data_IF_233126461495
#
_entry.id   IF_233126461495
#
_cell.length_a   1.000
_cell.length_b   1.000
_cell.length_c   1.000
_cell.angle_alpha   90.00
_cell.angle_beta   90.00
_cell.angle_gamma   90.00
#
_symmetry.space_group_name_H-M   'P 1'
#
loop_
_entity.id
_entity.type
_entity.pdbx_description
1 polymer ?
#
# COMPACT_ATOMS: atom_id res chain seq x y z
N UNK A 1 24.88 -14.49 9.21
CA UNK A 1 23.88 -15.31 8.06
C UNK A 1 24.66 -14.42 6.74
N UNK A 2 24.36 -15.14 5.66
CA UNK A 2 25.00 -14.65 3.94
C UNK A 2 23.94 -14.25 3.53
N UNK A 3 24.05 -12.69 2.97
CA UNK A 3 22.62 -12.36 1.95
C UNK A 3 23.47 -12.80 0.40
N UNK A 4 22.99 -13.45 -0.23
CA UNK A 4 23.35 -13.38 -1.42
C UNK A 4 22.52 -11.82 -2.79
N UNK A 5 22.96 -11.51 -3.10
CA UNK A 5 22.47 -10.44 -4.00
C UNK A 5 22.27 -10.79 -5.31
N UNK A 6 21.66 -10.04 -5.62
CA UNK A 6 20.92 -10.39 -7.12
C UNK A 6 22.27 -9.88 -8.42
N UNK A 7 23.14 -9.97 -8.36
CA UNK A 7 24.78 -9.54 -8.75
C UNK A 7 26.01 -10.79 -8.41
N UNK A 8 25.18 -11.59 -7.84
CA UNK A 8 25.77 -12.93 -7.13
C UNK A 8 26.87 -12.42 -5.66
N UNK A 9 27.15 -11.34 -5.66
CA UNK A 9 28.20 -10.52 -4.48
C UNK A 9 27.02 -11.11 -3.28
N UNK A 10 27.98 -11.21 -2.12
CA UNK A 10 27.09 -11.93 -0.69
C UNK A 10 27.95 -10.48 0.39
N UNK A 11 26.85 -10.58 1.39
CA UNK A 11 26.98 -9.55 2.20
C UNK A 11 27.13 -10.85 3.44
N UNK A 12 28.14 -10.51 4.56
CA UNK A 12 27.78 -11.50 5.88
C UNK A 12 27.54 -10.33 6.90
N UNK A 13 26.15 -10.99 7.91
CA UNK A 13 26.03 -10.44 9.37
C UNK A 13 26.22 -11.44 9.99
N UNK A 14 26.38 -11.00 11.39
CA UNK A 14 26.69 -11.38 12.46
C UNK A 14 25.55 -11.67 13.46
N UNK A 15 24.38 -10.76 12.96
CA UNK A 15 23.17 -10.69 13.64
C UNK A 15 21.60 -10.40 12.49
N UNK A 16 20.79 -10.49 12.99
CA UNK A 16 19.30 -10.25 12.00
C UNK A 16 19.52 -8.81 11.85
N UNK A 17 18.96 -8.86 10.23
CA UNK A 17 18.88 -7.56 9.75
C UNK A 17 17.72 -7.36 8.91
N UNK A 18 16.94 -5.97 8.76
CA UNK A 18 15.71 -5.60 8.11
C UNK A 18 16.37 -5.49 6.61
N UNK A 19 15.50 -5.91 5.90
CA UNK A 19 15.73 -5.72 4.17
C UNK A 19 16.00 -4.16 4.27
N UNK A 20 15.14 -3.27 4.64
CA UNK A 20 15.80 -1.78 4.82
C UNK A 20 17.33 -1.58 4.96
N UNK A 21 17.72 -2.42 6.56
CA UNK A 21 19.14 -1.83 7.03
C UNK A 21 19.56 -2.73 6.06
N UNK A 22 19.74 -3.70 4.92
CA UNK A 22 20.71 -4.01 4.05
C UNK A 22 20.81 -3.14 3.27
N UNK A 23 19.32 -2.28 2.53
CA UNK A 23 19.78 -1.83 1.46
C UNK A 23 20.61 -0.34 1.60
N UNK A 24 20.63 -0.11 2.87
CA UNK A 24 21.16 1.12 3.88
C UNK A 24 23.00 0.79 3.39
N UNK A 25 23.01 -0.48 3.76
CA UNK A 25 24.45 -0.83 3.80
C UNK A 25 24.90 -1.16 2.76
N UNK A 26 24.01 -1.16 1.46
CA UNK A 26 24.60 -1.50 0.40
C UNK A 26 24.59 0.08 -0.36
N UNK A 27 23.83 0.90 -0.40
CA UNK A 27 23.90 2.48 -0.35
C UNK A 27 23.12 3.11 -0.21
N UNK A 28 22.73 4.67 0.07
CA UNK A 28 21.68 5.13 0.79
C UNK A 28 20.46 5.52 -0.44
N UNK A 29 21.32 5.45 -2.14
CA UNK A 29 20.78 6.12 -2.76
C UNK A 29 19.20 5.00 -3.43
N UNK A 30 20.14 3.69 -3.00
CA UNK A 30 19.17 2.49 -3.26
C UNK A 30 17.83 2.11 -2.26
N UNK A 31 18.33 2.41 -0.56
CA UNK A 31 17.41 2.50 0.25
C UNK A 31 16.53 3.74 0.14
N UNK A 32 16.53 4.83 -0.53
CA UNK A 32 15.94 5.89 -0.95
C UNK A 32 15.08 5.49 -1.84
N UNK A 33 15.72 4.82 -3.10
CA UNK A 33 14.69 4.01 -4.29
C UNK A 33 13.73 2.79 -4.09
N UNK A 34 14.26 1.94 -2.66
CA UNK A 34 13.49 0.12 -2.52
C UNK A 34 12.22 0.90 -1.88
N UNK A 35 11.47 -0.40 -2.64
CA UNK A 35 9.57 -0.09 -2.06
C UNK A 35 9.89 -1.69 -2.15
N UNK A 36 10.31 -2.77 -1.83
CA UNK A 36 10.33 -4.09 -1.15
C UNK A 36 11.14 -4.64 -1.47
N UNK A 37 11.69 -5.83 -0.13
CA UNK A 37 12.56 -6.94 -0.77
C UNK A 37 11.66 -8.03 -1.48
N UNK A 38 12.80 -8.89 -2.33
CA UNK A 38 12.29 -10.31 -3.01
C UNK A 38 13.37 -11.18 -2.27
N UNK A 39 12.96 -12.20 -1.46
CA UNK A 39 13.58 -13.15 -0.81
C UNK A 39 13.43 -14.44 -0.85
N UNK A 40 14.15 -15.06 -1.74
CA UNK A 40 14.53 -16.35 -2.02
C UNK A 40 13.06 -16.79 -3.46
N UNK A 41 12.66 -15.32 -4.18
CA UNK A 41 11.59 -14.78 -4.90
C UNK A 41 10.34 -14.68 -4.50
N UNK A 42 10.41 -14.39 -3.32
CA UNK A 42 8.94 -13.87 -2.95
C UNK A 42 9.42 -12.27 -2.01
N UNK A 43 8.14 -12.00 -2.09
CA UNK A 43 7.96 -10.11 -2.03
C UNK A 43 7.43 -9.73 -0.90
N UNK A 44 8.58 -9.63 0.28
CA UNK A 44 8.58 -9.12 1.23
C UNK A 44 8.38 -7.39 1.85
N UNK A 45 8.09 -7.32 2.95
CA UNK A 45 8.19 -5.44 3.07
C UNK A 45 9.29 -5.12 3.93
N UNK A 46 9.94 -4.15 3.46
CA UNK A 46 11.56 -3.37 3.73
C UNK A 46 11.49 -3.97 5.43
N UNK A 47 10.82 -4.00 5.97
CA UNK A 47 10.99 -4.25 7.72
C UNK A 47 11.02 -5.58 7.86
N UNK A 48 10.75 -6.25 7.30
CA UNK A 48 11.24 -8.36 7.55
C UNK A 48 12.68 -8.03 7.71
N UNK A 49 12.30 -8.74 8.83
CA UNK A 49 14.00 -9.27 9.47
C UNK A 49 14.14 -10.35 9.12
N UNK A 50 15.42 -10.54 8.35
CA UNK A 50 16.16 -11.60 7.89
C UNK A 50 17.26 -11.98 9.07
N UNK A 51 17.14 -13.36 9.68
CA UNK A 51 17.68 -14.56 10.58
C UNK A 51 18.49 -15.52 9.88
N UNK A 52 18.51 -15.91 8.28
CA UNK A 52 18.99 -16.84 8.03
C UNK A 52 19.49 -16.43 6.77
N UNK A 53 20.26 -17.67 6.16
CA UNK A 53 21.19 -17.79 4.62
C UNK A 53 19.33 -17.44 3.62
N UNK A 54 20.17 -16.32 2.62
CA UNK A 54 19.31 -16.25 1.79
C UNK A 54 19.62 -15.27 0.30
N UNK A 55 18.80 -15.67 -0.54
CA UNK A 55 18.96 -14.44 -2.14
C UNK A 55 18.22 -13.43 -1.55
N UNK A 56 18.55 -12.11 -1.99
CA UNK A 56 17.55 -10.83 -1.24
C UNK A 56 18.01 -9.90 -2.93
N UNK A 57 16.76 -9.66 -3.63
CA UNK A 57 16.20 -8.65 -4.26
C UNK A 57 15.93 -7.34 -3.39
N UNK A 58 16.74 -6.37 -4.11
CA UNK A 58 15.85 -5.39 -3.00
C UNK A 58 15.35 -4.39 -4.65
N UNK A 59 13.70 -4.21 -4.65
CA UNK A 59 13.22 -4.18 -5.69
C UNK A 59 13.03 -2.45 -5.30
N UNK A 60 12.61 -1.93 -6.92
CA UNK A 60 12.74 -0.50 -6.83
C UNK A 60 11.36 -0.34 -7.50
N UNK A 61 10.92 0.95 -7.57
CA UNK A 61 9.82 1.56 -8.88
C UNK A 61 9.96 1.24 -10.18
N UNK A 62 11.38 0.50 -10.41
CA UNK A 62 11.81 0.14 -11.81
C UNK A 62 11.40 -0.93 -12.21
N UNK A 63 11.40 -2.09 -11.17
CA UNK A 63 10.45 -3.22 -10.93
C UNK A 63 9.25 -3.05 -11.26
N UNK A 64 8.68 -4.19 -11.75
CA UNK A 64 7.19 -4.97 -12.08
C UNK A 64 6.68 -4.45 -10.48
N UNK A 65 7.53 -5.85 -9.23
CA UNK A 65 6.63 -6.23 -8.51
C UNK A 65 7.17 -4.83 -7.46
N UNK A 66 8.12 -3.99 -7.17
CA UNK A 66 8.55 -2.99 -6.60
C UNK A 66 7.17 -1.51 -6.93
N UNK A 67 6.84 -1.64 -8.16
CA UNK A 67 5.98 -0.45 -8.74
C UNK A 67 4.11 -0.58 -8.20
N UNK A 68 4.45 -2.04 -8.24
CA UNK A 68 3.33 -2.99 -7.33
C UNK A 68 2.99 -2.59 -6.02
N UNK A 69 3.94 -2.24 -5.78
CA UNK A 69 3.94 -1.69 -4.06
C UNK A 69 4.32 -0.51 -4.00
N UNK A 70 4.31 0.57 -4.88
CA UNK A 70 4.27 2.08 -4.65
C UNK A 70 2.62 1.85 -5.32
N UNK A 71 2.36 1.59 -6.02
CA UNK A 71 0.79 1.67 -6.90
C UNK A 71 -0.04 1.27 -5.36
N UNK A 72 0.22 0.11 -4.25
CA UNK A 72 -0.69 -0.48 -3.28
C UNK A 72 -0.57 0.80 -1.91
N UNK A 73 0.43 1.46 -1.78
CA UNK A 73 1.05 2.51 -1.29
C UNK A 73 -0.04 3.52 -1.28
N UNK A 74 0.18 3.86 -2.49
CA UNK A 74 -1.03 5.54 -3.08
C UNK A 74 -2.04 4.88 -3.05
N UNK A 75 -2.61 3.93 -3.28
CA UNK A 75 -4.54 3.36 -2.98
C UNK A 75 -4.46 3.68 -1.22
N UNK A 76 -3.59 3.06 -0.33
CA UNK A 76 -3.79 3.74 1.18
C UNK A 76 -3.69 5.74 0.92
N UNK A 77 -3.25 6.25 0.40
CA UNK A 77 -2.83 7.30 0.95
C UNK A 77 -4.70 8.42 -0.68
N UNK A 78 -4.78 7.35 -0.91
CA UNK A 78 -6.30 7.71 -1.51
C UNK A 78 -7.72 7.80 -0.82
N UNK A 79 -7.21 6.26 0.18
CA UNK A 79 -8.26 6.10 0.98
C UNK A 79 -8.23 6.67 2.05
N UNK A 80 -7.24 7.38 2.67
CA UNK A 80 -7.04 8.68 3.82
C UNK A 80 -7.74 9.84 3.30
N UNK A 81 -7.55 10.50 1.88
CA UNK A 81 -7.79 11.59 1.49
C UNK A 81 -9.11 11.57 1.10
N UNK A 82 -9.84 9.96 0.70
CA UNK A 82 -11.47 10.32 0.69
C UNK A 82 -11.37 10.14 2.21
N UNK A 83 -11.43 9.26 2.98
CA UNK A 83 -12.14 9.71 4.18
C UNK A 83 -11.82 11.01 5.01
N UNK A 84 -10.73 11.08 4.46
CA UNK A 84 -10.78 13.06 5.30
C UNK A 84 -11.69 14.04 4.80
N UNK A 85 -12.40 13.94 3.78
CA UNK A 85 -13.07 14.81 2.93
C UNK A 85 -14.48 14.59 3.08
N UNK A 86 -14.48 13.16 3.33
CA UNK A 86 -15.77 12.13 3.50
C UNK A 86 -16.14 11.23 4.82
N UNK A 87 -15.58 11.65 5.85
CA UNK A 87 -16.22 10.91 6.77
C UNK A 87 -17.12 9.99 6.90
N UNK A 88 -18.03 10.15 6.23
CA UNK A 88 -19.16 9.09 5.67
C UNK A 88 -18.68 7.73 5.12
N UNK A 89 -17.34 7.88 4.32
CA UNK A 89 -17.46 7.05 3.28
C UNK A 89 -16.94 5.78 3.91
N UNK A 90 -17.44 4.51 3.52
CA UNK A 90 -17.08 3.22 4.23
C UNK A 90 -15.84 2.48 3.17
N UNK A 91 -14.33 2.20 3.66
CA UNK A 91 -13.48 1.60 3.08
C UNK A 91 -13.66 0.41 2.40
N UNK A 92 -13.61 -0.65 1.55
CA UNK A 92 -13.50 -1.65 1.05
C UNK A 92 -12.09 -2.62 0.70
N UNK A 93 -12.13 -2.32 -0.30
CA UNK A 93 -10.48 -3.14 -1.05
C UNK A 93 -9.79 -2.30 -1.91
N UNK A 94 -8.78 -1.93 -2.00
CA UNK A 94 -7.53 -1.60 -2.95
C UNK A 94 -6.41 -2.38 -3.44
N UNK A 95 -6.73 -3.30 -4.35
CA UNK A 95 -5.45 -4.10 -5.13
C UNK A 95 -4.90 -2.88 -6.06
N UNK A 96 -3.63 -3.60 -6.29
CA UNK A 96 -3.06 -2.82 -7.24
C UNK A 96 -3.81 -3.98 -8.57
N UNK A 97 -3.59 -3.25 -9.92
CA UNK A 97 -4.18 -3.58 -11.02
C UNK A 97 -2.28 -3.18 -11.95
N UNK A 98 -2.52 -3.85 -13.32
CA UNK A 98 -1.20 -3.41 -14.48
C UNK A 98 -1.12 -2.14 -14.40
N UNK A 99 -2.11 -1.18 -14.45
CA UNK A 99 -2.04 0.24 -15.19
C UNK A 99 -2.18 1.18 -14.18
N UNK A 100 -2.25 0.17 -12.81
CA UNK A 100 -2.69 1.16 -11.92
C UNK A 100 -3.05 0.72 -10.56
N UNK A 101 -4.48 1.36 -9.72
CA UNK A 101 -4.96 0.48 -8.78
C UNK A 101 -6.27 1.54 -8.71
N UNK A 102 -7.17 0.45 -7.80
CA UNK A 102 -8.15 1.41 -7.71
C UNK A 102 -8.30 0.67 -5.97
N UNK A 103 -9.18 1.93 -5.47
CA UNK A 103 -9.91 1.64 -4.36
C UNK A 103 -11.57 1.76 -4.58
N UNK A 104 -12.05 0.92 -3.66
CA UNK A 104 -13.58 0.31 -3.30
C UNK A 104 -14.21 0.99 -2.46
N UNK A 105 -15.10 2.33 -2.36
CA UNK A 105 -15.47 2.86 -1.30
C UNK A 105 -17.11 2.94 -1.37
N UNK A 106 -17.83 2.71 0.38
CA UNK A 106 -19.23 2.90 0.08
C UNK A 106 -20.02 4.07 0.52
N UNK A 107 -19.84 4.82 -0.88
CA UNK A 107 -20.11 5.74 -0.83
C UNK A 107 -20.77 6.32 -2.23
N UNK A 108 -21.54 7.62 -2.22
CA UNK A 108 -21.92 8.29 -4.01
C UNK A 108 -20.80 7.98 -4.83
N UNK A 109 -21.47 7.74 -6.24
CA UNK A 109 -20.27 8.08 -7.22
C UNK A 109 -19.52 9.71 -6.58
N UNK A 110 -18.41 9.54 -7.02
CA UNK A 110 -17.41 10.92 -7.09
C UNK A 110 -17.80 11.80 -8.45
N UNK A 111 -17.59 12.86 -8.36
CA UNK A 111 -17.99 13.70 -9.39
C UNK A 111 -16.76 14.32 -9.75
N UNK A 112 -16.47 14.72 -11.16
CA UNK A 112 -15.17 15.68 -11.28
C UNK A 112 -14.65 16.41 -10.64
N UNK A 113 -15.26 17.49 -9.80
CA UNK A 113 -14.40 18.15 -8.56
C UNK A 113 -14.52 17.41 -7.78
N UNK A 114 -15.34 16.71 -7.24
CA UNK A 114 -14.63 15.35 -5.96
C UNK A 114 -13.37 14.58 -5.89
N UNK A 115 -13.06 14.25 -7.53
CA UNK A 115 -12.08 13.61 -7.67
C UNK A 115 -10.85 15.00 -7.50
N UNK A 116 -11.00 15.74 -7.88
CA UNK A 116 -9.80 16.93 -7.89
C UNK A 116 -9.78 17.60 -6.71
N UNK A 117 -10.86 16.96 -5.58
CA UNK A 117 -10.51 17.64 -4.41
C UNK A 117 -9.65 16.70 -3.76
N UNK A 118 -9.92 15.10 -4.29
CA UNK A 118 -9.42 13.97 -3.72
C UNK A 118 -7.76 14.30 -3.78
N UNK A 119 -7.61 14.33 -5.24
CA UNK A 119 -6.36 14.66 -5.67
C UNK A 119 -5.27 15.64 -5.41
N UNK A 120 -5.81 17.02 -4.77
CA UNK A 120 -5.59 17.90 -3.70
C UNK A 120 -5.18 17.48 -2.28
N UNK A 121 -6.02 16.41 -2.05
CA UNK A 121 -5.66 15.88 -0.45
C UNK A 121 -4.68 15.18 -0.39
N UNK A 122 -4.49 14.16 -1.39
CA UNK A 122 -3.64 13.51 -1.64
C UNK A 122 -2.21 13.92 -1.72
N UNK A 123 -2.30 15.49 -2.72
CA UNK A 123 -0.47 15.81 -2.52
C UNK A 123 -0.61 16.32 -0.99
N UNK A 124 -1.71 16.57 -0.66
CA UNK A 124 -1.35 17.24 1.11
C UNK A 124 -0.93 15.84 1.92
N UNK A 125 -1.47 14.79 2.43
CA UNK A 125 -0.61 13.99 2.92
C UNK A 125 0.17 13.36 2.19
N UNK A 126 0.76 13.09 1.03
CA UNK A 126 2.27 12.80 0.96
C UNK A 126 2.91 14.14 0.71
N UNK A 127 2.83 15.86 1.00
CA UNK A 127 3.84 16.60 1.82
C UNK A 127 3.80 16.66 3.00
N UNK A 128 3.12 15.92 3.90
CA UNK A 128 3.52 15.48 5.20
C UNK A 128 4.39 14.61 5.42
N UNK A 129 4.70 13.78 4.66
CA UNK A 129 5.72 12.50 4.74
C UNK A 129 5.23 11.50 5.72
N UNK A 130 4.49 11.18 5.76
CA UNK A 130 3.88 10.41 7.28
C UNK A 130 4.85 9.19 6.95
N UNK A 131 5.34 8.53 8.13
CA UNK A 131 6.08 7.69 7.82
C UNK A 131 4.86 6.63 7.88
N UNK A 132 5.14 5.13 7.17
CA UNK A 132 4.00 4.38 7.12
C UNK A 132 4.70 3.48 8.52
N UNK A 133 3.99 2.57 9.51
CA UNK A 133 4.38 1.77 10.17
C UNK A 133 3.40 0.36 9.55
N UNK A 134 3.69 -1.14 10.49
CA UNK A 134 3.61 -2.18 9.95
C UNK A 134 2.91 -2.41 11.79
N UNK A 135 2.17 -3.46 12.08
CA UNK A 135 1.95 -3.77 13.60
C UNK A 135 0.67 -4.86 13.42
N UNK A 136 0.60 -5.79 14.08
CA UNK A 136 -0.44 -6.88 14.05
C UNK A 136 -1.77 -6.59 15.57
N UNK A 137 -3.20 -7.15 15.33
CA UNK A 137 -3.82 -7.60 16.51
C UNK A 137 -4.13 -8.66 16.57
N UNK A 138 -4.76 -8.87 17.57
CA UNK A 138 -5.88 -10.34 17.62
C UNK A 138 -6.84 -10.12 16.93
N UNK A 139 -7.35 -10.99 16.73
CA UNK A 139 -8.95 -11.29 15.81
C UNK A 139 -9.59 -10.02 16.57
N UNK A 140 -9.79 -10.46 17.77
CA UNK A 140 -10.56 -9.71 18.45
C UNK A 140 -10.99 -8.41 18.52
N UNK A 141 -9.49 -7.78 18.84
CA UNK A 141 -8.77 -6.63 18.74
C UNK A 141 -9.35 -5.46 17.23
N UNK A 142 -8.98 -6.61 16.48
CA UNK A 142 -9.22 -6.03 15.16
C UNK A 142 -10.61 -5.75 14.73
N UNK A 143 -11.55 -6.94 14.86
CA UNK A 143 -13.11 -6.51 14.59
C UNK A 143 -13.12 -5.26 15.77
N UNK A 144 -13.46 -5.46 16.88
CA UNK A 144 -13.46 -4.22 17.64
C UNK A 144 -12.84 -2.55 17.35
N UNK A 145 -11.74 -2.67 16.70
CA UNK A 145 -11.16 -1.33 16.12
C UNK A 145 -11.93 -0.97 15.31
N UNK A 146 -12.19 -1.64 14.27
CA UNK A 146 -13.17 -1.79 12.43
C UNK A 146 -14.60 -1.44 13.63
N UNK A 147 -15.22 -2.22 14.10
CA UNK A 147 -16.74 -1.99 14.47
C UNK A 147 -16.70 -0.26 15.73
N UNK A 148 -15.62 0.05 15.84
CA UNK A 148 -15.27 1.33 16.90
C UNK A 148 -15.07 2.36 15.81
N UNK A 149 -14.73 2.63 14.85
CA UNK A 149 -14.51 3.11 13.36
C UNK A 149 -15.41 2.77 12.88
N UNK A 150 -16.77 2.12 12.80
CA UNK A 150 -17.84 2.06 11.78
C UNK A 150 -17.22 1.43 10.49
N UNK A 151 -16.83 0.72 10.49
CA UNK A 151 -15.80 0.14 9.05
C UNK A 151 -16.35 -1.26 8.74
N UNK A 152 -17.64 -1.50 8.45
CA UNK A 152 -18.35 -2.90 8.13
C UNK A 152 -17.41 -4.54 7.08
N UNK A 153 -17.46 -3.69 6.00
CA UNK A 153 -16.38 -4.27 5.46
C UNK A 153 -15.23 -5.00 5.59
N UNK A 154 -14.17 -3.84 6.41
CA UNK A 154 -13.46 -4.35 6.93
C UNK A 154 -13.55 -5.38 8.11
N UNK A 155 -14.15 -5.27 9.08
CA UNK A 155 -14.95 -6.54 9.94
C UNK A 155 -15.46 -7.89 8.99
N UNK A 156 -16.10 -7.84 8.04
CA UNK A 156 -16.46 -9.13 7.49
C UNK A 156 -15.61 -9.49 6.88
N UNK A 157 -13.77 -8.65 6.09
CA UNK A 157 -13.07 -9.08 5.55
C UNK A 157 -11.80 -10.00 6.99
N UNK A 158 -12.16 -9.51 8.12
CA UNK A 158 -10.99 -9.94 9.25
C UNK A 158 -11.95 -11.65 9.54
N UNK A 159 -13.47 -11.50 9.87
CA UNK A 159 -14.26 -12.83 9.71
C UNK A 159 -14.10 -13.82 8.80
N UNK A 160 -13.64 -13.65 7.48
CA UNK A 160 -13.46 -14.51 6.64
C UNK A 160 -12.06 -14.97 6.51
N UNK A 161 -11.14 -14.47 7.13
CA UNK A 161 -10.39 -14.86 7.05
C UNK A 161 -9.72 -16.03 8.01
N UNK A 162 -8.69 -16.84 7.85
CA UNK A 162 -8.75 -18.64 8.12
C UNK A 162 -8.19 -18.17 9.50
N UNK A 163 -8.54 -19.13 10.46
CA UNK A 163 -8.31 -19.05 11.42
C UNK A 163 -6.94 -19.14 11.89
N UNK A 164 -6.15 -18.39 13.32
CA UNK A 164 -4.39 -18.51 13.36
C UNK A 164 -3.56 -17.89 12.37
N UNK A 165 -4.63 -16.88 11.10
CA UNK A 165 -4.12 -16.48 9.74
C UNK A 165 -3.58 -14.47 11.06
N UNK A 166 -2.45 -14.27 10.30
CA UNK A 166 -2.21 -13.03 11.29
C UNK A 166 -2.96 -11.97 10.61
N UNK A 167 -3.03 -11.14 11.41
CA UNK A 167 -4.07 -9.80 11.04
C UNK A 167 -3.34 -8.55 11.35
N UNK A 168 -2.67 -8.03 9.80
CA UNK A 168 -1.91 -6.59 10.23
C UNK A 168 -2.54 -5.76 9.95
N UNK A 169 -1.76 -4.50 9.72
CA UNK A 169 -2.01 -3.67 9.66
C UNK A 169 -0.99 -2.52 9.45
N UNK A 170 -1.50 -1.46 8.71
CA UNK A 170 -0.55 -0.20 8.04
C UNK A 170 -0.82 1.32 8.52
N UNK A 171 -0.16 1.64 9.32
CA UNK A 171 -0.93 3.03 9.71
C UNK A 171 0.21 4.47 9.15
N UNK A 172 -0.64 5.09 8.32
CA UNK A 172 0.34 6.53 7.80
C UNK A 172 -0.60 7.72 8.92
N UNK A 173 0.12 8.24 9.54
CA UNK A 173 0.05 9.32 10.68
C UNK A 173 -1.44 8.80 11.54
N UNK A 174 -2.37 9.63 11.52
CA UNK A 174 -3.69 9.73 12.39
C UNK A 174 -4.38 8.10 11.33
N UNK A 175 -4.25 8.12 10.48
CA UNK A 175 -5.06 6.90 9.13
C UNK A 175 -4.46 5.25 9.65
N UNK A 176 -5.11 4.67 9.65
CA UNK A 176 -4.68 3.19 9.75
C UNK A 176 -5.93 2.22 9.11
N UNK A 177 -5.28 1.55 7.98
CA UNK A 177 -6.19 0.41 7.61
C UNK A 177 -5.63 -1.20 7.63
N UNK A 178 -6.47 -1.99 7.51
CA UNK A 178 -6.26 -3.54 7.08
C UNK A 178 -6.00 -3.88 6.04
N UNK A 179 -4.76 -4.55 6.05
CA UNK A 179 -3.74 -4.96 5.11
C UNK A 179 -2.38 -6.31 5.48
N UNK A 180 -2.69 -6.92 4.38
CA UNK A 180 -1.11 -7.35 3.98
C UNK A 180 0.14 -7.44 3.65
N UNK A 181 -0.50 -5.84 3.18
CA UNK A 181 1.18 -5.32 2.43
C UNK A 181 1.73 -5.64 1.31
N UNK A 182 3.08 -5.94 0.97
CA UNK A 182 4.11 -4.85 1.75
C UNK A 182 3.52 -3.81 1.37
N UNK A 183 4.37 -2.32 1.67
CA UNK A 183 4.26 -1.00 1.44
C UNK A 183 5.19 -0.15 1.64
N UNK A 184 5.71 0.78 0.76
CA UNK A 184 6.57 2.08 1.28
C UNK A 184 6.99 1.98 2.52
N UNK A 185 8.19 2.54 2.69
CA UNK A 185 8.89 3.12 4.30
C UNK A 185 8.12 4.30 4.79
N UNK A 186 7.85 5.24 3.47
CA UNK A 186 6.86 6.41 3.63
C UNK A 186 5.89 6.87 2.82
N UNK A 187 4.48 7.64 2.93
CA UNK A 187 4.38 8.06 1.71
C UNK A 187 4.52 9.29 1.02
N UNK A 188 5.66 9.81 1.11
CA UNK A 188 6.73 10.68 0.14
C UNK A 188 7.37 9.87 -1.04
N UNK A 189 6.89 8.25 -0.99
CA UNK A 189 7.56 7.76 -2.32
C UNK A 189 6.38 7.98 -3.21
N UNK A 190 5.32 8.13 -3.12
CA UNK A 190 4.05 7.96 -3.92
C UNK A 190 4.52 9.71 -4.70
N UNK A 191 4.89 9.64 -5.91
CA UNK A 191 5.78 11.16 -6.84
C UNK A 191 4.63 11.24 -7.73
N UNK A 192 4.33 10.51 -8.24
CA UNK A 192 3.10 11.01 -9.59
C UNK A 192 2.10 9.72 -9.35
N UNK A 193 0.96 10.25 -9.75
CA UNK A 193 -0.49 9.40 -9.92
C UNK A 193 -1.48 10.60 -9.62
N UNK A 194 -2.58 10.12 -11.16
CA UNK A 194 -3.78 10.46 -11.51
C UNK A 194 -4.79 10.42 -10.98
N UNK A 195 -6.16 10.76 -10.53
CA UNK A 195 -7.30 10.18 -10.63
C UNK A 195 -8.00 10.07 -12.12
N UNK A 196 -8.24 9.11 -12.74
CA UNK A 196 -8.75 8.54 -13.93
C UNK A 196 -10.62 8.85 -13.87
N UNK A 197 -11.35 7.91 -12.92
CA UNK A 197 -12.47 7.80 -13.07
C UNK A 197 -13.31 7.30 -11.87
N UNK A 198 -14.42 7.61 -11.42
CA UNK A 198 -15.27 6.95 -10.48
C UNK A 198 -16.58 6.55 -11.38
N UNK A 199 -16.46 5.23 -10.61
CA UNK A 199 -17.60 4.37 -11.33
C UNK A 199 -18.14 2.79 -10.26
N UNK A 200 -19.22 2.86 -10.63
CA UNK A 200 -19.88 1.61 -10.02
C UNK A 200 -18.98 0.48 -10.22
N UNK A 201 -19.10 -0.77 -9.26
CA UNK A 201 -18.74 -2.16 -8.33
C UNK A 201 -19.49 -2.33 -7.40
N UNK A 202 -19.48 -3.64 -7.81
CA UNK A 202 -20.54 -4.81 -6.81
C UNK A 202 -19.25 -4.98 -5.89
N UNK A 203 -19.51 -5.17 -4.48
CA UNK A 203 -18.96 -5.57 -3.61
C UNK A 203 -18.64 -7.14 -4.08
N UNK A 204 -17.38 -7.37 -3.88
CA UNK A 204 -16.84 -9.02 -4.20
C UNK A 204 -17.59 -9.44 -5.56
N UNK A 205 -17.93 -8.26 -6.16
CA UNK A 205 -18.21 -8.70 -7.95
C UNK A 205 -19.57 -9.30 -8.05
N UNK A 206 -20.40 -9.25 -7.05
CA UNK A 206 -21.65 -10.28 -6.94
C UNK A 206 -22.81 -8.84 -6.82
N UNK A 207 -23.81 -8.94 -8.10
CA UNK A 207 -24.93 -8.17 -7.97
C UNK A 207 -25.41 -8.14 -6.59
N UNK A 208 -25.76 -9.13 -5.85
CA UNK A 208 -26.29 -9.30 -4.75
C UNK A 208 -26.38 -8.69 -3.72
N UNK A 209 -24.64 -8.11 -3.63
CA UNK A 209 -24.25 -7.28 -2.72
C UNK A 209 -24.00 -5.91 -2.74
N UNK A 210 -23.60 -4.78 -2.07
CA UNK A 210 -23.98 -4.00 -2.05
C UNK A 210 -22.75 -3.09 -2.95
N UNK A 211 -24.06 -1.88 -4.41
CA UNK A 211 -23.30 -1.36 -4.99
C UNK A 211 -22.26 -0.25 -4.03
N UNK A 212 -20.84 -0.39 -4.61
CA UNK A 212 -19.91 0.44 -4.03
C UNK A 212 -18.84 1.66 -5.09
N UNK A 213 -18.58 2.63 -4.79
CA UNK A 213 -17.86 3.40 -5.83
C UNK A 213 -16.33 3.25 -5.90
N UNK A 214 -16.22 2.98 -6.80
CA UNK A 214 -14.69 2.65 -7.68
C UNK A 214 -13.99 3.79 -7.98
N UNK A 215 -12.82 4.14 -7.27
CA UNK A 215 -12.02 5.02 -7.73
C UNK A 215 -10.60 4.42 -8.89
N UNK A 216 -10.84 4.44 -10.07
CA UNK A 216 -9.47 4.66 -10.72
C UNK A 216 -8.43 5.19 -10.84
N UNK A 217 -7.22 4.94 -10.46
CA UNK A 217 -5.86 5.66 -10.25
C UNK A 217 -5.00 4.79 -10.80
N UNK A 218 -4.17 6.13 -11.97
CA UNK A 218 -3.07 5.74 -12.44
C UNK A 218 -1.86 6.10 -11.36
N UNK A 219 -0.56 5.49 -11.52
CA UNK A 219 0.59 5.87 -10.78
C UNK A 219 1.55 5.54 -11.51
N UNK A 220 2.79 6.52 -11.66
CA UNK A 220 4.42 6.45 -12.31
C UNK A 220 5.06 6.39 -11.46
N UNK A 221 6.28 5.96 -11.24
CA UNK A 221 7.43 6.21 -10.26
C UNK A 221 8.33 7.51 -10.57
N UNK A 222 7.63 8.22 -12.37
CA UNK A 222 8.50 9.87 -12.08
C UNK A 222 7.02 10.31 -12.53
N UNK A 223 7.37 11.74 -12.16
CA UNK A 223 6.24 13.16 -12.62
C UNK A 223 6.59 12.97 -14.20
N UNK A 224 7.67 12.75 -14.54
CA UNK A 224 8.02 13.10 -16.31
C UNK A 224 7.79 11.89 -17.02
N UNK A 225 7.27 10.83 -16.58
CA UNK A 225 6.56 9.68 -17.46
C UNK A 225 5.50 10.05 -18.46
N UNK A 226 5.71 9.87 -19.91
CA UNK A 226 4.83 10.57 -21.03
C UNK A 226 3.72 10.14 -20.76
N UNK A 227 3.01 8.76 -20.00
CA UNK A 227 1.40 9.13 -19.86
C UNK A 227 1.16 10.00 -18.67
N UNK A 228 1.89 10.27 -17.60
CA UNK A 228 1.17 11.43 -17.02
C UNK A 228 1.46 13.01 -17.29
N UNK A 229 1.74 12.70 -18.29
CA UNK A 229 1.81 14.66 -18.75
C UNK A 229 1.08 14.61 -20.01
N UNK A 230 0.36 13.70 -20.31
CA UNK A 230 -1.12 14.25 -21.31
C UNK A 230 -2.25 13.80 -21.01
N UNK A 231 -2.36 13.68 -19.70
CA UNK A 231 -3.92 13.60 -18.97
C UNK A 231 -3.89 15.49 -18.30
#
# INVERSE_FOLDING_TARGET
>A
MIITLKDGSKKEYSEAKSVIDIAYDISEGLARAACAGEVNGEVVDLRTVLDSDCELNILTAKDEKGLAVLRHTASHVLAQAVQTLYPEAKVAIGPSIDTGFYYDFAHEPFSREDLDAIEKEMKKIIKKGAKIERFTKSREDAIAFFKEKNEPYKVELIEDLPEGEEISFYSQGDWTDLCAGPHLMSVKGVKAFKLLSSSSAYWRGSEKNAMLTRCLLYTSPSPRDPKTSRM
#
